data_IF_854455020125
#
_entry.id   IF_854455020125
#
_cell.length_a   1.000
_cell.length_b   1.000
_cell.length_c   1.000
_cell.angle_alpha   90.00
_cell.angle_beta   90.00
_cell.angle_gamma   90.00
#
_symmetry.space_group_name_H-M   'P 1'
#
loop_
_entity.id
_entity.type
_entity.pdbx_description
1 polymer ?
#
# COMPACT_ATOMS: atom_id res chain seq x y z
N UNK A 1 11.85 -7.46 -17.33
CA UNK A 1 11.11 -5.96 -17.84
C UNK A 1 10.43 -6.51 -19.11
N UNK A 2 10.64 -7.05 -20.05
CA UNK A 2 9.95 -8.12 -21.14
C UNK A 2 9.13 -8.53 -21.08
N UNK A 3 8.69 -9.44 -20.12
CA UNK A 3 7.17 -9.97 -19.80
C UNK A 3 6.53 -8.73 -19.26
N UNK A 4 6.71 -8.10 -18.45
CA UNK A 4 6.39 -7.25 -17.56
C UNK A 4 5.65 -6.18 -18.77
N UNK A 5 6.77 -5.87 -19.95
CA UNK A 5 6.08 -4.53 -20.75
C UNK A 5 5.06 -5.46 -21.62
N UNK A 6 4.85 -6.74 -21.78
CA UNK A 6 3.64 -7.74 -22.76
C UNK A 6 3.05 -7.76 -21.55
N UNK A 7 2.80 -7.69 -20.53
CA UNK A 7 1.50 -8.14 -19.55
C UNK A 7 1.14 -7.04 -19.42
N UNK A 8 1.83 -5.10 -19.67
CA UNK A 8 1.15 -4.04 -19.55
C UNK A 8 0.52 -4.09 -20.65
N UNK A 9 0.96 -4.49 -22.08
CA UNK A 9 0.39 -4.13 -23.56
C UNK A 9 -0.96 -5.28 -23.20
N UNK A 10 -0.53 -6.35 -22.79
CA UNK A 10 -2.33 -7.11 -22.86
C UNK A 10 -3.27 -6.49 -21.96
N UNK A 11 -3.07 -5.60 -20.23
CA UNK A 11 -4.00 -5.13 -19.57
C UNK A 11 -4.88 -3.82 -20.54
N UNK A 12 -3.46 -2.90 -20.90
CA UNK A 12 -3.98 -1.73 -21.63
C UNK A 12 -5.17 -2.40 -22.70
N UNK A 13 -5.07 -3.32 -23.88
CA UNK A 13 -5.73 -3.59 -24.50
C UNK A 13 -7.41 -3.70 -23.95
N UNK A 14 -6.96 -4.55 -22.56
CA UNK A 14 -8.57 -5.28 -22.22
C UNK A 14 -8.95 -3.86 -21.31
N UNK A 15 -8.49 -2.37 -20.94
CA UNK A 15 -8.64 -1.09 -20.57
C UNK A 15 -8.57 -1.48 -19.00
N UNK A 16 -7.68 -2.40 -18.39
CA UNK A 16 -6.96 -3.06 -17.23
C UNK A 16 -6.07 -2.62 -16.75
N UNK A 17 -5.78 -1.68 -15.58
CA UNK A 17 -4.80 -0.67 -14.55
C UNK A 17 -4.33 -2.08 -14.33
N UNK A 18 -2.93 -2.01 -14.27
CA UNK A 18 -2.23 -2.84 -13.12
C UNK A 18 -1.15 -1.66 -12.24
N UNK A 19 -0.81 -2.83 -11.32
CA UNK A 19 -0.71 -1.51 -9.82
C UNK A 19 0.79 -2.44 -9.39
N UNK A 20 1.70 -2.38 -8.85
CA UNK A 20 2.85 -2.85 -8.22
C UNK A 20 2.45 -2.65 -7.13
N UNK A 21 1.81 -3.70 -5.86
CA UNK A 21 1.98 -3.93 -4.46
C UNK A 21 3.27 -3.67 -3.65
N UNK A 22 3.61 -2.99 -2.84
CA UNK A 22 4.57 -3.35 -2.02
C UNK A 22 4.71 -4.31 -0.76
N UNK A 23 5.65 -4.97 -1.24
CA UNK A 23 5.56 -6.34 -0.24
C UNK A 23 6.50 -6.08 0.74
N UNK A 24 6.59 -7.94 1.67
CA UNK A 24 7.65 -7.78 2.33
C UNK A 24 8.47 -8.38 2.30
N UNK A 25 9.36 -8.11 1.21
CA UNK A 25 10.40 -8.74 0.74
C UNK A 25 11.25 -7.39 -0.21
N UNK A 26 12.19 -7.15 -0.03
CA UNK A 26 13.55 -6.43 -0.34
C UNK A 26 13.42 -6.00 -1.90
N UNK A 27 12.70 -7.07 -2.47
CA UNK A 27 12.59 -6.82 -4.09
C UNK A 27 11.73 -5.51 -4.70
N UNK A 28 10.10 -5.52 -3.40
CA UNK A 28 9.36 -4.29 -3.72
C UNK A 28 8.70 -4.11 -2.70
N UNK A 29 9.97 -3.55 -1.54
CA UNK A 29 9.52 -3.04 -0.10
C UNK A 29 8.78 -1.76 -0.20
N UNK A 30 9.33 -0.96 -1.45
CA UNK A 30 8.77 0.49 -1.05
C UNK A 30 8.67 0.97 -2.18
N UNK A 31 7.74 2.13 -2.37
CA UNK A 31 7.57 2.62 -3.91
C UNK A 31 8.38 3.35 -4.74
N UNK A 32 9.51 3.45 -4.47
CA UNK A 32 10.57 4.41 -5.13
C UNK A 32 10.97 3.02 -6.20
N UNK A 33 11.14 1.67 -5.20
CA UNK A 33 11.56 0.60 -5.98
C UNK A 33 10.67 0.06 -6.86
N UNK A 34 9.15 0.13 -6.63
CA UNK A 34 8.19 0.26 -7.64
C UNK A 34 8.43 0.76 -8.93
N UNK A 35 8.48 2.69 -8.60
CA UNK A 35 8.58 3.21 -9.73
C UNK A 35 9.61 3.15 -10.41
N UNK A 36 10.80 2.31 -10.25
CA UNK A 36 11.86 1.96 -11.01
C UNK A 36 11.04 1.22 -12.67
N UNK A 37 10.32 0.32 -12.11
CA UNK A 37 9.71 -0.77 -13.16
C UNK A 37 8.88 0.11 -13.91
N UNK A 38 7.46 1.41 -13.42
CA UNK A 38 6.81 1.78 -13.81
C UNK A 38 7.82 2.75 -14.77
N UNK A 39 8.54 3.54 -14.54
CA UNK A 39 9.22 4.48 -15.15
C UNK A 39 9.57 3.47 -16.58
N UNK A 40 10.61 2.48 -16.12
CA UNK A 40 11.25 1.64 -17.54
C UNK A 40 9.79 1.60 -17.96
N UNK A 41 8.56 0.71 -18.08
CA UNK A 41 7.70 0.68 -18.82
C UNK A 41 6.84 2.01 -19.58
N UNK A 42 7.15 2.55 -18.89
CA UNK A 42 6.28 3.97 -19.54
C UNK A 42 4.63 3.87 -20.05
N UNK A 43 3.85 3.05 -19.18
CA UNK A 43 2.83 2.94 -19.21
C UNK A 43 2.00 3.87 -18.44
N UNK A 44 0.69 4.21 -19.15
CA UNK A 44 -0.62 4.67 -18.18
C UNK A 44 -1.28 3.46 -17.43
N UNK A 45 -1.16 2.72 -17.96
CA UNK A 45 -1.43 1.19 -17.90
C UNK A 45 -0.97 0.58 -16.40
N UNK A 46 0.39 0.79 -15.93
CA UNK A 46 1.06 1.13 -14.58
C UNK A 46 1.25 1.72 -13.96
N UNK A 47 0.94 1.31 -12.69
CA UNK A 47 1.17 2.09 -11.62
C UNK A 47 1.82 1.35 -10.53
N UNK A 48 1.23 2.45 -8.68
CA UNK A 48 2.01 1.33 -8.24
C UNK A 48 0.87 1.17 -6.42
N UNK A 49 0.72 0.21 -6.31
CA UNK A 49 -0.50 0.35 -5.39
C UNK A 49 0.49 -0.19 -3.92
N UNK A 50 0.47 0.77 -2.91
CA UNK A 50 1.47 0.77 -1.83
C UNK A 50 0.73 -0.21 -0.76
N UNK A 51 1.53 -0.99 0.07
CA UNK A 51 0.64 -1.26 1.25
C UNK A 51 1.67 -0.57 2.70
N UNK A 52 0.09 0.63 3.08
CA UNK A 52 1.12 0.79 4.02
C UNK A 52 1.76 0.36 5.43
N UNK A 53 1.40 -0.39 5.65
CA UNK A 53 2.15 -1.76 6.45
C UNK A 53 3.81 -1.84 6.14
N UNK A 54 3.58 -2.29 4.98
CA UNK A 54 4.55 -2.69 4.24
C UNK A 54 6.05 -1.58 4.36
N UNK A 55 5.29 -0.46 3.89
CA UNK A 55 6.58 0.53 3.85
C UNK A 55 6.66 1.21 5.15
N UNK A 56 6.11 1.02 6.34
CA UNK A 56 6.20 1.62 7.76
C UNK A 56 7.30 0.41 8.00
N UNK A 57 7.38 -0.94 8.02
CA UNK A 57 8.51 -1.93 8.37
C UNK A 57 9.91 -1.63 7.28
N UNK A 58 9.69 -1.19 6.07
CA UNK A 58 10.33 -1.24 5.23
C UNK A 58 11.17 0.57 5.84
N UNK A 59 10.32 1.18 6.17
CA UNK A 59 11.15 2.79 6.52
C UNK A 59 11.83 2.66 8.27
N UNK A 60 11.35 1.56 9.03
CA UNK A 60 12.19 0.84 9.78
C UNK A 60 13.23 0.41 9.53
N UNK A 61 13.56 -0.63 8.86
CA UNK A 61 14.41 -1.35 7.94
C UNK A 61 15.87 -0.26 7.54
N UNK A 62 15.31 0.31 6.90
CA UNK A 62 16.17 1.76 5.80
C UNK A 62 15.95 2.94 6.79
N UNK A 63 15.86 3.24 7.86
CA UNK A 63 15.71 4.03 8.55
C UNK A 63 15.33 5.43 7.53
N UNK A 64 14.44 5.03 6.66
CA UNK A 64 13.75 6.14 5.57
C UNK A 64 12.34 6.92 6.66
N UNK A 65 11.63 7.13 5.59
CA UNK A 65 10.86 7.97 5.94
C UNK A 65 9.32 7.36 4.65
N UNK A 66 8.06 6.88 5.56
CA UNK A 66 7.19 6.40 5.20
C UNK A 66 6.25 7.72 4.01
N UNK A 67 6.12 8.66 4.54
CA UNK A 67 5.73 10.04 3.56
C UNK A 67 6.25 10.14 2.21
N UNK A 68 7.68 10.47 2.66
CA UNK A 68 8.72 10.63 1.28
C UNK A 68 8.94 9.34 0.11
N UNK A 69 8.47 8.28 0.75
CA UNK A 69 8.38 7.17 -0.69
C UNK A 69 7.02 7.11 -0.90
N UNK A 70 6.05 7.44 -0.25
CA UNK A 70 4.45 7.68 -0.48
C UNK A 70 4.50 8.59 -1.88
N UNK A 71 5.20 9.95 -1.50
CA UNK A 71 5.64 10.97 -2.49
C UNK A 71 6.41 10.71 -3.55
N UNK A 72 7.33 10.08 -3.81
CA UNK A 72 7.90 9.57 -4.55
C UNK A 72 6.94 8.63 -5.82
N UNK A 73 5.77 8.15 -5.28
CA UNK A 73 5.14 7.73 -6.29
C UNK A 73 4.04 8.59 -7.11
N UNK A 74 4.28 10.14 -6.50
CA UNK A 74 3.00 11.08 -7.33
C UNK A 74 2.57 10.84 -8.53
N UNK A 75 1.43 10.75 -9.08
CA UNK A 75 0.66 10.69 -10.23
C UNK A 75 0.47 9.20 -10.71
N UNK A 76 1.26 8.37 -10.16
CA UNK A 76 1.18 6.65 -10.61
C UNK A 76 0.56 5.70 -9.38
N UNK A 77 0.68 6.56 -8.31
CA UNK A 77 -0.26 5.25 -7.10
C UNK A 77 -1.68 5.54 -7.51
N UNK A 78 -2.28 3.74 -7.68
CA UNK A 78 -3.27 3.68 -8.66
C UNK A 78 -3.97 3.79 -7.14
N UNK A 79 -4.29 2.88 -6.05
CA UNK A 79 -4.92 2.80 -4.69
C UNK A 79 -3.79 2.42 -3.65
N UNK A 80 -4.34 1.88 -2.28
CA UNK A 80 -3.25 1.88 -1.14
C UNK A 80 -3.69 0.81 -0.24
N UNK A 81 -3.20 -0.43 -0.29
CA UNK A 81 -3.69 -1.45 1.31
C UNK A 81 -3.15 -0.65 2.20
N UNK A 82 -4.74 -0.50 3.66
CA UNK A 82 -3.97 -0.44 4.77
C UNK A 82 -3.82 -1.48 5.61
N UNK A 83 -3.00 -2.21 5.75
CA UNK A 83 -2.34 -3.22 7.23
C UNK A 83 -2.07 -2.44 8.14
N UNK A 84 -2.24 -3.44 9.24
CA UNK A 84 -0.73 -3.33 10.30
C UNK A 84 -0.52 -4.11 10.43
N UNK A 85 1.04 -3.57 11.12
CA UNK A 85 2.14 -4.38 11.34
C UNK A 85 2.28 -3.84 12.59
N UNK A 86 3.61 -4.37 12.78
CA UNK A 86 4.61 -4.08 13.66
C UNK A 86 6.22 -4.27 13.43
N UNK A 87 7.15 -3.87 14.28
CA UNK A 87 8.80 -4.11 13.90
C UNK A 87 8.91 -5.38 13.38
N UNK A 88 8.95 -5.93 11.97
CA UNK A 88 10.06 -6.98 11.51
C UNK A 88 8.34 -8.41 11.48
N UNK A 89 7.34 -7.81 11.88
CA UNK A 89 6.39 -8.94 11.64
C UNK A 89 5.17 -7.83 10.66
N UNK A 90 4.51 -8.84 9.25
CA UNK A 90 3.79 -8.01 8.52
C UNK A 90 2.48 -8.11 8.10
N UNK A 91 1.94 -9.51 9.53
CA UNK A 91 0.29 -10.37 9.31
C UNK A 91 0.17 -10.75 10.93
N UNK A 92 -1.53 -10.52 10.60
CA UNK A 92 -1.67 -11.09 11.79
C UNK A 92 -1.59 -9.99 13.47
N UNK A 93 -1.43 -9.21 13.35
CA UNK A 93 -1.92 -7.93 13.41
C UNK A 93 -2.79 -7.44 13.71
N UNK A 94 -3.59 -7.48 15.00
CA UNK A 94 -4.87 -6.03 15.37
C UNK A 94 -4.86 -5.54 14.89
N UNK A 95 -5.56 -4.50 14.30
CA UNK A 95 -5.51 -2.86 13.55
C UNK A 95 -5.81 -2.10 15.23
N UNK A 96 -4.98 -1.33 14.97
CA UNK A 96 -4.92 -0.30 16.48
C UNK A 96 -3.57 -0.75 17.06
N UNK A 97 -3.11 -1.93 17.14
CA UNK A 97 -2.82 -2.40 18.38
C UNK A 97 -0.68 -2.59 17.65
N UNK A 98 -0.14 -2.07 16.49
CA UNK A 98 0.89 -1.74 15.67
C UNK A 98 1.49 -0.71 15.82
N UNK A 99 2.18 -0.29 14.91
CA UNK A 99 2.46 0.97 14.54
C UNK A 99 2.81 1.87 13.22
N UNK A 100 1.54 1.22 12.57
CA UNK A 100 1.07 2.26 11.22
C UNK A 100 0.55 3.86 11.40
N UNK A 101 1.57 4.73 11.27
CA UNK A 101 0.19 6.00 11.29
C UNK A 101 -0.49 5.65 9.63
N UNK A 102 -1.81 5.45 9.97
CA UNK A 102 -2.71 5.24 8.84
C UNK A 102 -3.22 6.13 9.10
N UNK A 103 -3.50 7.65 9.95
CA UNK A 103 -3.50 9.33 9.61
C UNK A 103 -2.67 9.77 8.92
N UNK A 104 -1.46 9.80 8.86
CA UNK A 104 -0.51 10.24 8.11
C UNK A 104 -0.26 9.87 6.58
N UNK A 105 -0.05 8.31 6.63
CA UNK A 105 -0.29 8.00 5.52
C UNK A 105 -1.34 7.98 4.55
N UNK A 106 -2.65 8.35 5.00
CA UNK A 106 -4.15 8.22 4.36
C UNK A 106 -4.29 9.79 4.21
N UNK A 107 -3.43 10.74 4.83
CA UNK A 107 -3.39 12.32 4.08
C UNK A 107 -2.64 12.07 2.78
N UNK A 108 -1.39 11.57 3.13
CA UNK A 108 -0.50 11.96 2.12
C UNK A 108 -1.01 11.51 0.89
N UNK A 109 -1.32 10.11 0.59
CA UNK A 109 -2.20 9.88 -0.43
C UNK A 109 -3.15 10.28 -1.23
N UNK A 110 -4.32 10.81 -0.20
CA UNK A 110 -5.54 11.73 -0.41
C UNK A 110 -4.64 13.36 -1.25
N UNK A 111 -3.67 13.57 -0.59
CA UNK A 111 -2.76 14.86 -1.19
C UNK A 111 -2.47 14.44 -2.74
N UNK A 112 -2.03 13.20 -3.00
CA UNK A 112 -1.64 12.66 -4.28
C UNK A 112 -2.98 12.01 -5.40
N UNK A 113 -4.10 12.57 -4.51
CA UNK A 113 -5.23 12.25 -5.67
C UNK A 113 -5.44 11.13 -5.62
N UNK A 114 -5.15 9.66 -4.38
CA UNK A 114 -5.55 8.73 -4.04
C UNK A 114 -7.25 8.48 -3.71
N UNK A 115 -7.63 7.91 -3.89
CA UNK A 115 -9.53 7.73 -3.90
C UNK A 115 -9.84 6.39 -3.19
N UNK A 116 -9.00 5.38 -3.67
CA UNK A 116 -9.21 4.02 -3.42
C UNK A 116 -8.51 3.29 -2.55
N UNK A 117 -8.84 3.07 -1.45
CA UNK A 117 -8.65 2.48 0.12
C UNK A 117 -8.56 0.80 0.41
N UNK A 118 -8.42 -0.28 0.55
CA UNK A 118 -8.46 -1.18 0.97
C UNK A 118 -7.81 -2.00 2.17
N UNK A 119 -8.84 -2.38 2.94
CA UNK A 119 -8.12 -2.79 4.39
C UNK A 119 -7.44 -4.50 4.05
N UNK A 120 -6.30 -4.26 4.29
CA UNK A 120 -5.72 -5.82 4.43
C UNK A 120 -5.56 -6.43 5.79
N UNK A 121 -6.74 -7.56 5.76
CA UNK A 121 -6.36 -8.09 7.30
C UNK A 121 -6.02 -9.51 7.46
N UNK A 122 -5.68 -9.97 8.23
CA UNK A 122 -4.83 -11.56 8.27
C UNK A 122 -5.62 -11.94 9.54
N UNK A 123 -6.01 -12.91 9.12
CA UNK A 123 -6.99 -13.43 10.49
C UNK A 123 -5.97 -14.18 11.82
N UNK A 124 -6.10 -13.81 12.67
CA UNK A 124 -5.98 -13.81 13.99
C UNK A 124 -5.68 -14.49 14.48
N UNK A 125 -6.52 -15.82 14.43
CA UNK A 125 -6.64 -17.00 15.16
C UNK A 125 -8.26 -16.52 16.41
N UNK A 126 -8.94 -14.88 16.04
CA UNK A 126 -9.82 -14.47 16.67
C UNK A 126 -11.16 -15.52 16.49
N UNK A 127 -11.76 -15.94 17.19
CA UNK A 127 -13.32 -16.20 17.32
C UNK A 127 -14.38 -15.51 17.22
N UNK A 128 -13.82 -14.07 16.91
CA UNK A 128 -15.01 -13.07 17.24
C UNK A 128 -14.29 -12.04 16.12
N UNK A 129 -13.95 -12.76 14.94
CA UNK A 129 -13.36 -11.88 13.92
C UNK A 129 -14.04 -10.98 13.43
N UNK A 130 -15.63 -11.56 13.13
CA UNK A 130 -16.75 -10.32 12.95
C UNK A 130 -16.53 -8.78 13.50
N UNK A 131 -16.33 -8.68 14.77
CA UNK A 131 -16.37 -7.36 15.08
C UNK A 131 -15.17 -6.79 14.96
N UNK A 132 -14.00 -7.52 15.11
CA UNK A 132 -12.60 -6.97 14.69
C UNK A 132 -12.34 -6.68 13.32
N UNK A 133 -12.95 -7.47 12.36
CA UNK A 133 -12.99 -6.84 11.15
C UNK A 133 -13.82 -5.43 11.39
N UNK A 134 -14.98 -5.24 11.60
CA UNK A 134 -16.05 -4.24 12.24
C UNK A 134 -15.01 -2.82 13.13
N UNK A 135 -14.23 -3.17 14.12
CA UNK A 135 -12.85 -2.63 14.63
C UNK A 135 -12.42 -1.42 13.80
N UNK A 136 -11.56 -2.49 13.07
CA UNK A 136 -10.46 -2.11 11.69
C UNK A 136 -11.33 -0.69 10.87
N UNK A 137 -12.42 -1.32 10.25
CA UNK A 137 -13.60 -0.21 9.62
C UNK A 137 -13.53 0.64 10.38
N UNK A 138 -13.89 0.82 10.96
CA UNK A 138 -14.62 2.00 12.04
C UNK A 138 -12.95 3.19 12.16
N UNK A 139 -11.81 1.99 12.54
CA UNK A 139 -10.54 2.89 12.79
C UNK A 139 -10.25 4.04 11.69
N UNK A 140 -10.59 3.02 10.33
CA UNK A 140 -9.98 3.55 9.45
C UNK A 140 -10.76 4.34 8.66
N UNK A 141 -11.84 3.70 8.77
CA UNK A 141 -12.82 5.12 8.44
C UNK A 141 -13.03 6.61 9.46
N UNK A 142 -12.03 6.54 10.39
CA UNK A 142 -11.81 7.71 11.41
C UNK A 142 -10.68 8.39 10.72
N UNK A 143 -9.45 7.65 10.21
CA UNK A 143 -8.69 8.29 9.87
C UNK A 143 -8.95 9.03 8.24
N UNK A 144 -9.79 7.82 7.34
CA UNK A 144 -10.23 8.62 6.20
C UNK A 144 -11.24 9.30 6.48
N UNK A 145 -11.58 10.00 7.38
CA UNK A 145 -12.59 11.32 7.70
C UNK A 145 -11.93 12.59 8.09
N UNK A 146 -10.64 11.87 8.43
CA UNK A 146 -10.03 13.40 9.61
C UNK A 146 -9.52 14.36 8.36
N UNK A 147 -9.76 15.34 8.49
CA UNK A 147 -9.42 16.74 7.64
C UNK A 147 -8.71 17.55 8.26
#
# INVERSE_FOLDING_TARGET
>A
LENLIKAVEYAAKAGIMLGFETMETEFMDTVEKAMAYVRAVDSPYLGVYPDLGNLTNAACKYSANVIDDIESGRGHIVAMHLKETVPGKYREIPFGTGHVDFAAGVQKARELGVRRFVAEMWYTGSADWKNDVKAANAMLCGALNAR
#
